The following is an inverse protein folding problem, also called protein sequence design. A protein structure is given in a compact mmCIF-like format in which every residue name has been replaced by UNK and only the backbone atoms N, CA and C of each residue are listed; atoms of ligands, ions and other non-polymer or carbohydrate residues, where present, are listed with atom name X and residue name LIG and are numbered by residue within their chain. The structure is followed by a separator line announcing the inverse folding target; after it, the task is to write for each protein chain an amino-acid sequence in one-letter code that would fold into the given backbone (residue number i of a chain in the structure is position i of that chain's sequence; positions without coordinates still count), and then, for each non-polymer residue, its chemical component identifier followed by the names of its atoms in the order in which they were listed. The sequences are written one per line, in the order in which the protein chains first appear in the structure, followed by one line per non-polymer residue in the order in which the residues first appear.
data_IF_495677789488
#
_entry.id   IF_495677789488
#
_cell.length_a   1.000
_cell.length_b   1.000
_cell.length_c   1.000
_cell.angle_alpha   90.00
_cell.angle_beta   90.00
_cell.angle_gamma   90.00
#
_symmetry.space_group_name_H-M   'P 1'
#
loop_
_entity.id
_entity.type
_entity.pdbx_description
1 polymer ?
2 non-polymer ?
3 water ?
#
# COMPACT_ATOMS: atom_id res chain seq x y z
N UNK A 12 8.57 7.88 22.84
CA UNK A 12 9.80 7.16 23.16
C UNK A 12 10.61 6.87 21.90
N UNK A 13 11.87 7.30 21.89
CA UNK A 13 12.78 7.12 20.76
C UNK A 13 14.02 6.36 21.22
N UNK A 14 14.90 6.07 20.28
CA UNK A 14 16.15 5.41 20.59
C UNK A 14 16.02 3.95 20.98
N UNK A 15 14.89 3.33 20.69
CA UNK A 15 14.65 1.93 21.02
C UNK A 15 14.09 1.20 19.81
N UNK A 16 14.68 0.06 19.49
CA UNK A 16 14.18 -0.81 18.43
C UNK A 16 13.40 -1.96 19.05
N UNK A 17 12.20 -2.20 18.53
CA UNK A 17 11.30 -3.23 19.04
C UNK A 17 10.96 -4.19 17.91
N UNK A 18 11.85 -5.14 17.67
CA UNK A 18 11.64 -6.17 16.66
C UNK A 18 11.03 -7.39 17.35
N UNK A 19 9.83 -7.78 16.92
CA UNK A 19 9.15 -8.89 17.54
C UNK A 19 8.60 -8.55 18.91
N UNK A 20 9.16 -9.17 19.95
CA UNK A 20 8.74 -8.90 21.30
C UNK A 20 9.87 -8.50 22.22
N UNK A 21 10.96 -8.01 21.64
CA UNK A 21 12.15 -7.61 22.38
C UNK A 21 12.51 -6.18 22.03
N UNK A 22 12.78 -5.37 23.05
CA UNK A 22 13.17 -3.97 22.87
C UNK A 22 14.66 -3.83 23.15
N UNK A 23 15.38 -3.27 22.19
CA UNK A 23 16.83 -3.08 22.28
C UNK A 23 17.15 -1.59 22.31
N UNK A 24 17.94 -1.17 23.30
CA UNK A 24 18.46 0.19 23.33
C UNK A 24 19.45 0.36 22.19
N UNK A 25 19.07 1.13 21.18
CA UNK A 25 19.86 1.24 19.96
C UNK A 25 20.31 2.68 19.74
N UNK A 26 21.25 2.83 18.82
CA UNK A 26 21.78 4.13 18.42
C UNK A 26 21.93 4.11 16.91
N UNK A 27 22.15 5.29 16.32
CA UNK A 27 22.26 5.38 14.87
C UNK A 27 23.49 4.61 14.37
N UNK A 28 24.57 4.62 15.16
CA UNK A 28 25.76 3.86 14.79
C UNK A 28 25.60 2.37 15.04
N UNK A 29 24.59 1.96 15.81
CA UNK A 29 24.33 0.54 15.98
C UNK A 29 23.70 -0.10 14.75
N UNK A 30 23.38 0.69 13.73
CA UNK A 30 22.80 0.19 12.50
C UNK A 30 23.84 0.29 11.38
N UNK A 31 24.03 -0.82 10.67
CA UNK A 31 24.99 -0.86 9.56
C UNK A 31 24.27 -0.57 8.25
N UNK A 32 24.67 0.50 7.59
CA UNK A 32 24.02 0.92 6.35
C UNK A 32 24.36 -0.05 5.22
N UNK A 33 23.33 -0.68 4.65
CA UNK A 33 23.50 -1.63 3.55
C UNK A 33 23.06 -1.04 2.21
N UNK A 34 22.91 0.27 2.13
CA UNK A 34 22.55 0.92 0.89
C UNK A 34 21.10 1.40 0.89
N UNK A 35 20.83 2.33 -0.01
CA UNK A 35 19.49 2.89 -0.15
C UNK A 35 18.60 1.95 -0.96
N UNK A 36 17.29 2.14 -0.81
CA UNK A 36 16.30 1.34 -1.51
C UNK A 36 15.43 2.24 -2.38
N UNK A 37 14.96 1.69 -3.49
CA UNK A 37 14.16 2.45 -4.43
C UNK A 37 12.68 2.41 -4.15
N UNK A 38 12.11 3.56 -3.80
CA UNK A 38 10.68 3.66 -3.52
C UNK A 38 10.27 5.13 -3.64
N UNK A 39 8.96 5.35 -3.59
CA UNK A 39 8.42 6.69 -3.63
C UNK A 39 8.83 7.51 -2.41
N UNK A 40 9.64 8.53 -2.61
CA UNK A 40 10.15 9.34 -1.52
C UNK A 40 9.04 10.17 -0.88
N UNK A 43 13.99 9.43 1.96
CA UNK A 43 15.19 8.64 1.71
C UNK A 43 15.26 7.44 2.65
N UNK A 44 14.86 6.27 2.16
CA UNK A 44 14.78 5.07 2.98
C UNK A 44 16.04 4.24 2.77
N UNK A 45 16.65 3.81 3.86
CA UNK A 45 17.85 2.98 3.83
C UNK A 45 17.52 1.56 4.28
N UNK A 46 18.31 0.62 3.79
CA UNK A 46 18.28 -0.76 4.28
C UNK A 46 19.46 -0.94 5.23
N UNK A 47 19.16 -1.19 6.50
CA UNK A 47 20.19 -1.26 7.53
C UNK A 47 20.11 -2.59 8.26
N UNK A 48 21.21 -2.93 8.94
CA UNK A 48 21.33 -4.17 9.68
C UNK A 48 21.68 -3.84 11.13
N UNK A 49 20.81 -4.24 12.05
CA UNK A 49 21.07 -4.04 13.48
C UNK A 49 22.22 -4.93 13.92
N UNK A 50 23.33 -4.31 14.32
CA UNK A 50 24.54 -5.08 14.62
C UNK A 50 24.36 -5.96 15.86
N UNK A 51 23.55 -5.53 16.83
CA UNK A 51 23.39 -6.30 18.05
C UNK A 51 22.52 -7.53 17.87
N UNK A 52 21.69 -7.58 16.82
CA UNK A 52 20.79 -8.71 16.59
C UNK A 52 20.95 -9.34 15.22
N UNK A 53 21.37 -8.58 14.20
CA UNK A 53 21.44 -9.08 12.85
C UNK A 53 20.21 -8.85 12.01
N UNK A 54 19.18 -8.21 12.57
CA UNK A 54 17.95 -7.96 11.82
C UNK A 54 18.20 -6.92 10.74
N UNK A 55 17.67 -7.18 9.55
CA UNK A 55 17.69 -6.22 8.44
C UNK A 55 16.40 -5.42 8.49
N UNK A 56 16.53 -4.10 8.62
CA UNK A 56 15.37 -3.22 8.78
C UNK A 56 15.46 -2.10 7.76
N UNK A 57 14.32 -1.43 7.56
CA UNK A 57 14.23 -0.27 6.68
C UNK A 57 14.24 0.99 7.53
N UNK A 58 15.18 1.89 7.25
CA UNK A 58 15.36 3.11 8.02
C UNK A 58 15.28 4.30 7.07
N UNK A 59 14.21 5.08 7.17
CA UNK A 59 14.08 6.30 6.39
C UNK A 59 14.63 7.47 7.18
N UNK A 60 15.50 8.26 6.55
CA UNK A 60 16.19 9.36 7.20
C UNK A 60 15.55 10.68 6.78
N UNK A 61 15.04 11.43 7.76
CA UNK A 61 14.48 12.75 7.54
C UNK A 61 15.51 13.79 7.95
N UNK A 62 16.10 14.47 6.97
CA UNK A 62 17.09 15.50 7.27
C UNK A 62 16.43 16.71 7.92
N UNK A 63 17.11 17.27 8.93
CA UNK A 63 16.59 18.44 9.61
C UNK A 63 16.52 19.65 8.68
N UNK A 64 17.46 19.77 7.76
CA UNK A 64 17.48 20.86 6.79
C UNK A 64 16.79 20.49 5.48
N UNK A 65 15.93 19.47 5.49
CA UNK A 65 15.25 19.04 4.30
C UNK A 65 14.05 19.92 3.97
N UNK A 66 13.29 19.48 2.98
CA UNK A 66 12.11 20.21 2.53
C UNK A 66 11.05 20.20 3.64
N UNK A 67 10.56 21.40 3.98
CA UNK A 67 9.53 21.49 5.00
C UNK A 67 8.25 20.79 4.58
N UNK A 68 7.94 20.80 3.27
CA UNK A 68 6.75 20.11 2.79
C UNK A 68 6.94 18.61 2.81
N UNK A 69 8.13 18.13 2.42
CA UNK A 69 8.39 16.70 2.45
C UNK A 69 8.49 16.18 3.88
N UNK A 70 9.17 16.94 4.75
CA UNK A 70 9.26 16.52 6.15
C UNK A 70 7.90 16.52 6.83
N UNK A 71 6.98 17.40 6.41
CA UNK A 71 5.63 17.37 6.94
C UNK A 71 4.91 16.10 6.55
N UNK A 72 5.13 15.63 5.32
CA UNK A 72 4.51 14.38 4.90
C UNK A 72 5.11 13.18 5.61
N UNK A 73 6.40 13.23 5.96
CA UNK A 73 7.03 12.13 6.67
C UNK A 73 6.50 12.05 8.09
N UNK A 74 6.32 13.20 8.75
CA UNK A 74 5.81 13.19 10.12
C UNK A 74 4.33 12.85 10.17
N UNK A 75 3.58 13.05 9.08
CA UNK A 75 2.17 12.71 9.08
C UNK A 75 1.97 11.21 9.06
N UNK A 76 2.72 10.51 8.20
CA UNK A 76 2.57 9.06 8.11
C UNK A 76 3.11 8.37 9.36
N UNK A 77 4.20 8.90 9.92
CA UNK A 77 4.73 8.34 11.16
C UNK A 77 3.71 8.47 12.29
N UNK A 78 2.97 9.57 12.32
CA UNK A 78 1.92 9.74 13.32
C UNK A 78 0.85 8.66 13.17
N UNK A 79 0.56 8.26 11.93
CA UNK A 79 -0.43 7.22 11.69
C UNK A 79 0.18 5.84 11.92
N UNK A 80 1.43 5.64 11.51
CA UNK A 80 2.08 4.34 11.65
C UNK A 80 2.26 3.99 13.12
N UNK A 81 2.62 4.98 13.94
CA UNK A 81 2.87 4.71 15.35
C UNK A 81 1.60 4.24 16.07
N UNK A 82 0.45 4.84 15.75
CA UNK A 82 -0.80 4.46 16.37
C UNK A 82 -1.52 3.33 15.61
N UNK A 83 -0.88 2.75 14.61
CA UNK A 83 -1.42 1.60 13.88
C UNK A 83 -0.68 0.31 14.25
N UNK A 84 -0.25 0.20 15.51
CA UNK A 84 0.52 -0.97 15.91
C UNK A 84 -0.35 -2.22 16.06
N UNK A 85 -1.64 -2.04 16.32
CA UNK A 85 -2.56 -3.16 16.48
C UNK A 85 -3.19 -3.62 15.17
N UNK A 86 -2.71 -3.10 14.03
CA UNK A 86 -3.22 -3.50 12.73
C UNK A 86 -2.17 -4.33 12.01
N UNK A 87 -2.49 -5.56 11.60
CA UNK A 87 -1.49 -6.41 10.94
C UNK A 87 -1.33 -6.15 9.45
N UNK A 88 -1.99 -5.13 8.91
CA UNK A 88 -1.92 -4.83 7.48
C UNK A 88 -1.30 -3.46 7.22
N UNK A 89 -0.62 -2.89 8.21
CA UNK A 89 0.08 -1.62 8.08
C UNK A 89 1.56 -1.87 8.37
N UNK A 90 2.43 -1.24 7.58
CA UNK A 90 3.86 -1.36 7.83
C UNK A 90 4.18 -0.77 9.20
N UNK A 91 4.91 -1.53 10.00
CA UNK A 91 5.16 -1.16 11.39
C UNK A 91 6.47 -0.40 11.53
N UNK A 92 6.55 0.40 12.59
CA UNK A 92 7.73 1.17 12.92
C UNK A 92 8.40 0.54 14.13
N UNK A 93 9.66 0.11 13.97
CA UNK A 93 10.37 -0.51 15.07
C UNK A 93 10.85 0.51 16.09
N UNK A 94 11.08 1.75 15.68
CA UNK A 94 11.55 2.77 16.60
C UNK A 94 12.01 3.99 15.84
N UNK A 95 12.49 4.96 16.60
CA UNK A 95 12.93 6.23 16.04
C UNK A 95 14.23 6.66 16.71
N UNK A 96 15.06 7.37 15.96
CA UNK A 96 16.31 7.94 16.46
C UNK A 96 16.32 9.42 16.14
N UNK A 97 16.36 10.26 17.16
CA UNK A 97 16.36 11.71 17.01
C UNK A 97 17.76 12.19 17.33
N UNK A 98 18.58 12.39 16.30
CA UNK A 98 19.91 12.93 16.46
C UNK A 98 19.86 14.46 16.37
N UNK A 99 21.04 15.09 16.42
CA UNK A 99 21.09 16.54 16.38
C UNK A 99 20.71 17.09 15.01
N UNK A 100 20.99 16.34 13.94
CA UNK A 100 20.75 16.83 12.59
C UNK A 100 19.80 15.96 11.78
N UNK A 101 19.36 14.81 12.31
CA UNK A 101 18.54 13.89 11.53
C UNK A 101 17.52 13.22 12.44
N UNK A 102 16.52 12.60 11.80
CA UNK A 102 15.55 11.76 12.48
C UNK A 102 15.42 10.47 11.67
N UNK A 103 15.69 9.34 12.32
CA UNK A 103 15.69 8.04 11.65
C UNK A 103 14.49 7.23 12.10
N UNK A 104 13.62 6.88 11.16
CA UNK A 104 12.44 6.08 11.42
C UNK A 104 12.71 4.65 10.97
N UNK A 105 12.62 3.71 11.90
CA UNK A 105 12.95 2.31 11.63
C UNK A 105 11.68 1.55 11.28
N UNK A 106 11.46 1.33 9.99
CA UNK A 106 10.33 0.54 9.51
C UNK A 106 10.77 -0.90 9.30
N UNK A 107 9.78 -1.81 9.30
CA UNK A 107 10.08 -3.20 9.02
C UNK A 107 10.48 -3.38 7.56
N UNK A 108 11.30 -4.38 7.30
CA UNK A 108 11.83 -4.63 5.98
C UNK A 108 10.95 -5.63 5.25
N UNK A 109 10.50 -5.26 4.06
CA UNK A 109 9.66 -6.11 3.23
C UNK A 109 10.31 -6.30 1.86
N UNK A 110 9.74 -7.22 1.09
CA UNK A 110 10.30 -7.58 -0.21
C UNK A 110 10.24 -6.48 -1.25
N UNK A 111 9.03 -6.12 -1.68
CA UNK A 111 8.85 -5.11 -2.71
C UNK A 111 7.41 -4.62 -2.65
N UNK A 112 7.02 -3.81 -3.64
CA UNK A 112 5.66 -3.31 -3.77
C UNK A 112 4.96 -4.01 -4.93
N UNK A 113 3.65 -3.81 -5.01
CA UNK A 113 2.88 -4.44 -6.08
C UNK A 113 3.22 -3.86 -7.44
N UNK A 114 3.70 -2.61 -7.49
CA UNK A 114 4.09 -2.02 -8.76
C UNK A 114 5.32 -2.71 -9.34
N UNK A 115 6.37 -2.83 -8.52
CA UNK A 115 7.58 -3.50 -8.98
C UNK A 115 7.34 -4.99 -9.21
N UNK A 116 6.46 -5.60 -8.42
CA UNK A 116 6.12 -7.00 -8.65
C UNK A 116 5.42 -7.18 -9.99
N UNK A 117 4.64 -6.19 -10.42
CA UNK A 117 4.03 -6.24 -11.75
C UNK A 117 5.08 -6.16 -12.84
N UNK A 118 6.17 -5.44 -12.59
CA UNK A 118 7.22 -5.30 -13.60
C UNK A 118 8.03 -6.60 -13.73
N UNK A 119 8.42 -7.18 -12.59
CA UNK A 119 9.19 -8.43 -12.63
C UNK A 119 8.36 -9.58 -13.18
N UNK A 120 7.05 -9.59 -12.92
CA UNK A 120 6.20 -10.65 -13.41
C UNK A 120 6.06 -10.61 -14.94
N UNK A 121 6.09 -9.40 -15.52
CA UNK A 121 5.87 -9.21 -16.95
C UNK A 121 4.56 -9.86 -17.40
N UNK A 122 3.54 -9.76 -16.56
CA UNK A 122 2.25 -10.35 -16.83
C UNK A 122 1.29 -10.21 -15.66
N UNK A 123 0.14 -10.87 -15.76
CA UNK A 123 -0.86 -10.74 -14.71
C UNK A 123 -0.42 -11.38 -13.41
N UNK A 124 -1.11 -11.01 -12.33
CA UNK A 124 -0.91 -11.58 -11.01
C UNK A 124 -2.07 -12.55 -10.74
N UNK A 125 -1.80 -13.74 -10.21
CA UNK A 125 -2.89 -14.69 -9.97
C UNK A 125 -3.95 -14.13 -9.04
N UNK A 126 -5.19 -14.60 -9.26
CA UNK A 126 -6.32 -14.11 -8.46
C UNK A 126 -6.17 -14.53 -7.00
N UNK A 127 -5.62 -15.72 -6.74
CA UNK A 127 -5.47 -16.18 -5.36
C UNK A 127 -4.50 -15.29 -4.59
N UNK A 128 -3.55 -14.67 -5.27
CA UNK A 128 -2.65 -13.71 -4.61
C UNK A 128 -3.35 -12.37 -4.42
N UNK A 129 -4.12 -11.94 -5.43
CA UNK A 129 -4.89 -10.71 -5.29
C UNK A 129 -6.02 -10.85 -4.28
N UNK A 130 -6.50 -12.07 -4.04
CA UNK A 130 -7.53 -12.26 -3.03
C UNK A 130 -7.01 -11.96 -1.63
N UNK A 131 -5.86 -12.53 -1.27
CA UNK A 131 -5.23 -12.19 0.00
C UNK A 131 -4.86 -10.72 0.06
N UNK A 132 -4.45 -10.14 -1.07
CA UNK A 132 -4.15 -8.72 -1.11
C UNK A 132 -5.41 -7.89 -0.91
N UNK A 133 -6.52 -8.31 -1.51
CA UNK A 133 -7.76 -7.55 -1.39
C UNK A 133 -8.25 -7.53 0.05
N UNK A 134 -8.21 -8.67 0.73
CA UNK A 134 -8.63 -8.72 2.13
C UNK A 134 -7.71 -7.87 2.99
N UNK A 135 -6.42 -7.79 2.63
CA UNK A 135 -5.47 -7.04 3.44
C UNK A 135 -5.69 -5.54 3.29
N UNK A 136 -5.83 -5.05 2.06
CA UNK A 136 -5.91 -3.61 1.84
C UNK A 136 -7.25 -3.07 2.35
N UNK A 137 -8.33 -3.83 2.19
CA UNK A 137 -9.63 -3.37 2.64
C UNK A 137 -9.66 -3.25 4.17
N UNK A 138 -9.17 -4.29 4.87
CA UNK A 138 -9.09 -4.22 6.32
C UNK A 138 -8.12 -3.15 6.79
N UNK A 139 -7.12 -2.83 5.97
CA UNK A 139 -6.20 -1.75 6.33
C UNK A 139 -6.86 -0.39 6.19
N UNK A 140 -7.60 -0.18 5.10
CA UNK A 140 -8.30 1.08 4.91
C UNK A 140 -9.47 1.21 5.89
N UNK A 141 -10.15 0.10 6.17
CA UNK A 141 -11.24 0.12 7.13
C UNK A 141 -10.74 0.45 8.54
N UNK A 142 -9.56 -0.07 8.89
CA UNK A 142 -8.97 0.25 10.18
C UNK A 142 -8.67 1.74 10.31
N UNK A 143 -8.20 2.36 9.23
CA UNK A 143 -7.87 3.77 9.27
C UNK A 143 -9.12 4.63 9.45
N UNK A 144 -10.23 4.25 8.79
CA UNK A 144 -11.43 5.06 8.86
C UNK A 144 -12.14 4.91 10.20
N UNK A 145 -12.00 3.76 10.86
CA UNK A 145 -12.71 3.48 12.10
C UNK A 145 -11.88 3.79 13.34
N UNK A 146 -10.64 3.31 13.40
CA UNK A 146 -9.82 3.51 14.59
C UNK A 146 -9.27 4.93 14.68
N UNK A 147 -9.04 5.58 13.55
CA UNK A 147 -8.45 6.92 13.56
C UNK A 147 -9.13 7.90 12.61
N UNK A 148 -10.16 7.48 11.87
CA UNK A 148 -10.79 8.37 10.92
C UNK A 148 -9.87 8.86 9.82
N UNK A 149 -8.92 8.03 9.41
CA UNK A 149 -7.89 8.41 8.45
C UNK A 149 -8.30 7.93 7.07
N UNK A 150 -8.18 8.81 6.08
CA UNK A 150 -8.45 8.50 4.68
C UNK A 150 -7.10 8.47 3.94
N UNK A 151 -6.82 7.36 3.27
CA UNK A 151 -5.54 7.20 2.59
C UNK A 151 -5.41 8.19 1.44
N UNK A 152 -6.37 8.19 0.52
CA UNK A 152 -6.47 9.12 -0.61
C UNK A 152 -5.33 8.96 -1.62
N UNK A 153 -4.58 7.86 -1.55
CA UNK A 153 -3.52 7.62 -2.53
C UNK A 153 -3.25 6.12 -2.62
N UNK A 154 -4.31 5.34 -2.85
CA UNK A 154 -4.18 3.89 -2.97
C UNK A 154 -3.74 3.54 -4.39
N UNK A 155 -2.65 2.78 -4.50
CA UNK A 155 -2.09 2.39 -5.79
C UNK A 155 -1.14 1.22 -5.54
N UNK A 156 -0.78 0.47 -6.60
CA UNK A 156 0.09 -0.69 -6.39
C UNK A 156 1.42 -0.35 -5.73
N UNK A 157 1.92 0.87 -5.90
CA UNK A 157 3.18 1.24 -5.28
C UNK A 157 3.11 1.33 -3.76
N UNK A 158 1.90 1.29 -3.19
CA UNK A 158 1.72 1.36 -1.74
C UNK A 158 1.25 0.05 -1.13
N UNK A 159 1.51 -1.07 -1.80
CA UNK A 159 1.11 -2.39 -1.33
C UNK A 159 2.37 -3.24 -1.25
N UNK A 160 2.83 -3.51 -0.02
CA UNK A 160 4.09 -4.20 0.21
C UNK A 160 3.88 -5.69 0.41
N UNK A 161 4.90 -6.47 0.07
CA UNK A 161 4.92 -7.92 0.28
C UNK A 161 6.30 -8.32 0.79
N UNK A 162 6.38 -9.54 1.33
CA UNK A 162 7.64 -10.06 1.86
C UNK A 162 7.74 -11.55 1.58
N UNK A 163 8.80 -12.16 2.10
CA UNK A 163 9.00 -13.59 1.91
C UNK A 163 8.00 -14.43 2.67
N UNK A 164 7.53 -13.94 3.82
CA UNK A 164 6.61 -14.70 4.68
C UNK A 164 5.17 -14.64 4.20
N UNK A 165 4.90 -14.04 3.04
CA UNK A 165 3.56 -14.01 2.50
C UNK A 165 2.67 -12.91 3.03
N UNK A 166 3.21 -11.98 3.81
CA UNK A 166 2.41 -10.88 4.33
C UNK A 166 2.20 -9.81 3.26
N UNK A 167 1.08 -9.10 3.37
CA UNK A 167 0.74 -8.00 2.48
C UNK A 167 0.25 -6.84 3.34
N UNK A 168 0.89 -5.69 3.21
CA UNK A 168 0.64 -4.59 4.12
C UNK A 168 0.54 -3.26 3.37
N UNK A 169 0.03 -2.27 4.06
CA UNK A 169 -0.11 -0.92 3.53
C UNK A 169 1.13 -0.11 3.80
N UNK A 170 1.37 0.88 2.94
CA UNK A 170 2.63 1.61 2.93
C UNK A 170 2.39 2.92 3.66
N UNK A 171 2.49 4.06 2.98
CA UNK A 171 2.61 5.31 3.69
C UNK A 171 1.70 6.41 3.17
N UNK A 172 1.13 7.10 4.13
CA UNK A 172 0.01 8.02 3.98
C UNK A 172 0.58 9.39 4.31
N UNK A 173 1.20 9.99 3.30
CA UNK A 173 1.77 11.31 3.46
C UNK A 173 0.77 12.38 3.08
N UNK A 174 -0.36 11.96 2.51
CA UNK A 174 -1.44 12.88 2.22
C UNK A 174 -2.69 12.54 3.01
N UNK A 175 -2.59 11.62 3.96
CA UNK A 175 -3.77 11.18 4.71
C UNK A 175 -4.37 12.33 5.50
N UNK A 176 -5.70 12.32 5.57
CA UNK A 176 -6.43 13.31 6.32
C UNK A 176 -7.44 12.66 7.25
N UNK A 177 -7.67 13.31 8.38
CA UNK A 177 -8.63 12.82 9.36
C UNK A 177 -10.05 13.18 8.96
N UNK A 189 -3.60 12.87 -4.20
CA UNK A 189 -3.32 11.53 -4.67
C UNK A 189 -2.93 11.49 -6.14
N UNK A 190 -2.53 10.31 -6.61
CA UNK A 190 -2.14 10.15 -8.00
C UNK A 190 -3.38 10.26 -8.89
N UNK A 191 -3.27 11.05 -9.97
CA UNK A 191 -4.40 11.28 -10.86
C UNK A 191 -4.77 10.04 -11.67
N UNK A 192 -3.93 9.02 -11.70
CA UNK A 192 -4.23 7.82 -12.48
C UNK A 192 -5.23 6.91 -11.78
N UNK A 193 -5.28 6.95 -10.45
CA UNK A 193 -6.20 6.13 -9.67
C UNK A 193 -7.25 6.97 -8.95
N UNK A 194 -7.41 8.23 -9.35
CA UNK A 194 -8.29 9.15 -8.64
C UNK A 194 -9.75 8.83 -8.93
N UNK A 195 -10.58 8.95 -7.90
CA UNK A 195 -11.99 8.61 -8.02
C UNK A 195 -12.71 9.60 -8.93
N UNK A 196 -13.83 9.19 -9.54
CA UNK A 196 -14.56 10.13 -10.40
C UNK A 196 -15.08 11.36 -9.67
N UNK A 197 -15.55 11.20 -8.43
CA UNK A 197 -16.04 12.35 -7.68
C UNK A 197 -14.92 13.22 -7.14
N UNK A 198 -13.69 12.71 -7.10
CA UNK A 198 -12.56 13.57 -6.77
C UNK A 198 -12.15 14.47 -7.92
N UNK A 199 -12.58 14.15 -9.14
CA UNK A 199 -12.32 14.99 -10.30
C UNK A 199 -13.40 16.04 -10.48
N UNK A 200 -14.66 15.66 -10.24
CA UNK A 200 -15.80 16.57 -10.35
C UNK A 200 -16.66 16.39 -9.10
N UNK A 201 -16.31 17.06 -8.01
CA UNK A 201 -17.02 16.83 -6.75
C UNK A 201 -18.33 17.61 -6.69
N UNK A 202 -19.44 16.93 -6.43
CA UNK A 202 -20.70 17.65 -6.19
C UNK A 202 -20.72 18.23 -4.79
N UNK A 203 -21.26 19.45 -4.68
CA UNK A 203 -21.37 20.18 -3.42
C UNK A 203 -20.02 20.32 -2.73
N UNK A 210 -14.42 11.48 2.49
CA UNK A 210 -15.01 10.55 1.53
C UNK A 210 -14.16 9.29 1.41
N UNK A 211 -14.48 8.29 2.22
CA UNK A 211 -13.71 7.04 2.22
C UNK A 211 -13.98 6.23 0.95
N UNK A 212 -15.12 6.43 0.31
CA UNK A 212 -15.45 5.67 -0.90
C UNK A 212 -14.61 6.08 -2.10
N UNK A 213 -13.77 7.11 -1.96
CA UNK A 213 -12.89 7.49 -3.06
C UNK A 213 -11.73 6.53 -3.21
N UNK A 214 -11.26 5.94 -2.11
CA UNK A 214 -10.20 4.95 -2.17
C UNK A 214 -10.70 3.60 -2.67
N UNK A 215 -12.00 3.33 -2.57
CA UNK A 215 -12.57 2.10 -3.12
C UNK A 215 -12.38 2.07 -4.63
N UNK A 216 -12.54 3.22 -5.28
CA UNK A 216 -12.27 3.29 -6.72
C UNK A 216 -10.79 3.10 -7.01
N UNK A 217 -9.92 3.74 -6.22
CA UNK A 217 -8.48 3.60 -6.43
C UNK A 217 -8.04 2.16 -6.22
N UNK A 218 -8.67 1.46 -5.28
CA UNK A 218 -8.36 0.05 -5.07
C UNK A 218 -8.84 -0.79 -6.25
N UNK A 219 -10.02 -0.48 -6.78
CA UNK A 219 -10.53 -1.23 -7.92
C UNK A 219 -9.68 -1.06 -9.16
N UNK A 220 -9.21 0.17 -9.41
CA UNK A 220 -8.33 0.40 -10.55
C UNK A 220 -7.00 -0.33 -10.36
N UNK A 221 -6.51 -0.38 -9.12
CA UNK A 221 -5.27 -1.10 -8.86
C UNK A 221 -5.45 -2.60 -9.03
N UNK A 222 -6.64 -3.13 -8.73
CA UNK A 222 -6.88 -4.56 -8.90
C UNK A 222 -6.89 -4.96 -10.37
N UNK A 223 -7.55 -4.15 -11.22
CA UNK A 223 -7.59 -4.45 -12.64
C UNK A 223 -6.20 -4.38 -13.25
N UNK A 224 -5.38 -3.43 -12.78
CA UNK A 224 -4.03 -3.30 -13.31
C UNK A 224 -3.18 -4.53 -12.98
N UNK A 225 -3.32 -5.05 -11.75
CA UNK A 225 -2.54 -6.21 -11.36
C UNK A 225 -3.13 -7.51 -11.90
N UNK A 226 -4.44 -7.58 -12.08
CA UNK A 226 -5.07 -8.79 -12.59
C UNK A 226 -4.85 -9.00 -14.08
N UNK A 227 -4.55 -7.93 -14.82
CA UNK A 227 -4.33 -8.02 -16.26
C UNK A 227 -2.91 -7.67 -16.68
N UNK A 228 -2.10 -7.09 -15.79
CA UNK A 228 -0.77 -6.66 -16.16
C UNK A 228 -0.72 -5.40 -16.98
N UNK A 229 -1.86 -4.74 -17.19
CA UNK A 229 -1.93 -3.52 -17.97
C UNK A 229 -2.75 -2.47 -17.21
N UNK A 230 -2.34 -1.22 -17.31
CA UNK A 230 -3.12 -0.15 -16.70
C UNK A 230 -4.44 0.02 -17.44
N UNK A 231 -5.55 0.22 -16.72
CA UNK A 231 -6.86 0.27 -17.40
C UNK A 231 -6.96 1.37 -18.45
N UNK A 232 -6.51 2.59 -18.12
CA UNK A 232 -6.59 3.72 -19.04
C UNK A 232 -5.24 3.87 -19.74
N UNK A 233 -5.07 3.08 -20.79
CA UNK A 233 -3.83 3.08 -21.56
C UNK A 233 -3.87 4.16 -22.65
N UNK A 234 -2.72 4.35 -23.29
CA UNK A 234 -2.55 5.34 -24.36
C UNK A 234 -2.92 6.74 -23.87
N UNK A 235 -2.39 7.11 -22.71
CA UNK A 235 -2.62 8.41 -22.09
C UNK A 235 -1.29 9.11 -21.88
N UNK A 236 -1.07 10.21 -22.59
CA UNK A 236 0.15 11.00 -22.48
C UNK A 236 -0.04 12.26 -21.65
N UNK A 237 -1.16 12.38 -20.94
CA UNK A 237 -1.44 13.55 -20.13
C UNK A 237 -2.27 13.13 -18.92
N UNK A 238 -1.95 13.71 -17.76
CA UNK A 238 -2.73 13.42 -16.56
C UNK A 238 -4.19 13.80 -16.74
N UNK A 239 -4.45 14.93 -17.43
CA UNK A 239 -5.83 15.35 -17.66
C UNK A 239 -6.54 14.40 -18.61
N UNK A 240 -5.82 13.79 -19.55
CA UNK A 240 -6.45 12.82 -20.45
C UNK A 240 -6.94 11.59 -19.69
N UNK A 241 -6.22 11.20 -18.63
CA UNK A 241 -6.68 10.10 -17.79
C UNK A 241 -7.98 10.48 -17.09
N UNK A 242 -8.08 11.75 -16.67
CA UNK A 242 -9.29 12.20 -15.99
C UNK A 242 -10.51 12.17 -16.91
N UNK A 243 -10.31 12.45 -18.19
CA UNK A 243 -11.43 12.46 -19.12
C UNK A 243 -11.96 11.05 -19.35
N UNK A 244 -11.07 10.06 -19.41
CA UNK A 244 -11.51 8.68 -19.64
C UNK A 244 -12.22 8.11 -18.42
N UNK A 245 -11.91 8.61 -17.23
CA UNK A 245 -12.60 8.13 -16.02
C UNK A 245 -14.05 8.59 -16.04
N UNK A 246 -14.30 9.82 -16.50
CA UNK A 246 -15.65 10.37 -16.51
C UNK A 246 -16.42 10.05 -17.78
N UNK A 247 -15.76 10.00 -18.92
CA UNK A 247 -16.46 9.77 -20.18
C UNK A 247 -16.73 8.29 -20.43
N UNK A 248 -15.74 7.44 -20.16
CA UNK A 248 -15.85 6.03 -20.48
C UNK A 248 -16.38 5.24 -19.28
N UNK A 249 -16.88 4.03 -19.58
CA UNK A 249 -17.37 3.14 -18.54
C UNK A 249 -16.22 2.64 -17.68
N UNK A 250 -16.51 2.24 -16.45
CA UNK A 250 -15.45 1.71 -15.57
C UNK A 250 -14.82 0.47 -16.16
N UNK A 251 -13.48 0.37 -16.14
CA UNK A 251 -12.81 -0.79 -16.74
C UNK A 251 -12.89 -2.03 -15.86
N UNK A 252 -13.82 -2.93 -16.18
CA UNK A 252 -13.99 -4.16 -15.43
C UNK A 252 -12.97 -5.20 -15.89
N UNK A 253 -13.04 -6.39 -15.29
CA UNK A 253 -12.10 -7.46 -15.62
C UNK A 253 -12.59 -8.23 -16.85
N UNK A 254 -11.68 -8.68 -17.70
CA UNK A 254 -12.08 -9.51 -18.84
C UNK A 254 -12.63 -10.85 -18.39
N UNK A 255 -13.53 -11.40 -19.19
CA UNK A 255 -14.15 -12.68 -18.87
C UNK A 255 -13.49 -13.89 -19.45
N UNK A 256 -12.47 -13.71 -20.29
CA UNK A 256 -11.79 -14.82 -20.95
C UNK A 256 -10.46 -15.18 -20.27
N UNK A 257 -10.25 -14.72 -19.04
CA UNK A 257 -9.05 -15.05 -18.28
C UNK A 257 -9.31 -16.02 -17.14
N UNK A 258 -10.53 -16.52 -17.01
CA UNK A 258 -10.84 -17.47 -15.95
C UNK A 258 -11.09 -16.84 -14.59
N UNK A 259 -11.38 -15.55 -14.55
CA UNK A 259 -11.65 -14.89 -13.27
C UNK A 259 -12.97 -15.39 -12.69
N UNK A 260 -12.99 -15.56 -11.37
CA UNK A 260 -14.20 -16.04 -10.70
C UNK A 260 -15.29 -14.98 -10.74
N UNK A 261 -16.54 -15.45 -10.55
CA UNK A 261 -17.65 -14.53 -10.51
C UNK A 261 -17.58 -13.57 -9.33
N UNK A 262 -17.09 -14.07 -8.19
CA UNK A 262 -16.95 -13.22 -7.01
C UNK A 262 -15.89 -12.14 -7.22
N UNK A 263 -14.82 -12.45 -7.96
CA UNK A 263 -13.79 -11.47 -8.23
C UNK A 263 -14.32 -10.36 -9.13
N UNK A 264 -15.03 -10.74 -10.20
CA UNK A 264 -15.59 -9.73 -11.10
C UNK A 264 -16.67 -8.90 -10.42
N UNK A 265 -17.43 -9.51 -9.50
CA UNK A 265 -18.44 -8.76 -8.76
C UNK A 265 -17.80 -7.75 -7.82
N UNK A 266 -16.63 -8.07 -7.27
CA UNK A 266 -15.97 -7.15 -6.35
C UNK A 266 -15.40 -5.95 -7.09
N UNK A 267 -14.81 -6.18 -8.27
CA UNK A 267 -14.25 -5.09 -9.05
C UNK A 267 -15.36 -4.18 -9.59
N UNK A 268 -16.45 -4.78 -10.07
CA UNK A 268 -17.56 -4.00 -10.57
C UNK A 268 -18.17 -3.12 -9.47
N UNK A 269 -18.25 -3.64 -8.24
CA UNK A 269 -18.77 -2.85 -7.14
C UNK A 269 -17.80 -1.75 -6.75
N UNK A 270 -16.50 -2.04 -6.74
CA UNK A 270 -15.50 -1.01 -6.44
C UNK A 270 -15.44 0.05 -7.53
N UNK A 271 -15.68 -0.33 -8.78
CA UNK A 271 -15.62 0.61 -9.89
C UNK A 271 -17.02 1.04 -10.30
N UNK A 272 -17.70 1.67 -9.34
CA UNK A 272 -19.01 2.29 -9.57
C UNK A 272 -18.78 3.79 -9.70
N UNK A 273 -19.18 4.36 -10.84
CA UNK A 273 -18.87 5.77 -11.12
C UNK A 273 -19.58 6.69 -10.13
N UNK A 274 -20.87 6.48 -9.91
CA UNK A 274 -21.61 7.27 -8.92
C UNK A 274 -21.11 6.92 -7.53
N UNK A 275 -20.44 7.88 -6.87
CA UNK A 275 -19.86 7.62 -5.56
C UNK A 275 -20.93 7.34 -4.50
N UNK A 276 -22.15 7.80 -4.72
CA UNK A 276 -23.22 7.51 -3.76
C UNK A 276 -23.62 6.04 -3.79
N UNK A 277 -23.56 5.40 -4.96
CA UNK A 277 -23.87 4.00 -5.09
C UNK A 277 -22.69 3.08 -4.81
N UNK A 278 -21.48 3.62 -4.75
CA UNK A 278 -20.31 2.80 -4.46
C UNK A 278 -20.35 2.37 -2.99
N UNK A 279 -20.10 1.10 -2.69
CA UNK A 279 -20.22 0.64 -1.31
C UNK A 279 -19.08 1.13 -0.44
N UNK A 280 -19.35 1.18 0.87
CA UNK A 280 -18.35 1.50 1.86
C UNK A 280 -17.61 0.24 2.30
N UNK A 281 -16.62 0.40 3.18
CA UNK A 281 -15.85 -0.74 3.64
C UNK A 281 -16.68 -1.72 4.45
N UNK A 282 -17.80 -1.28 5.02
CA UNK A 282 -18.64 -2.17 5.81
C UNK A 282 -19.20 -3.30 4.94
N UNK A 283 -19.88 -2.94 3.84
CA UNK A 283 -20.41 -3.96 2.95
C UNK A 283 -19.33 -4.64 2.12
N UNK A 284 -18.20 -3.97 1.90
CA UNK A 284 -17.10 -4.59 1.17
C UNK A 284 -16.55 -5.78 1.94
N UNK A 285 -16.50 -5.68 3.27
CA UNK A 285 -16.06 -6.82 4.08
C UNK A 285 -17.06 -7.96 4.02
N UNK A 286 -18.35 -7.65 3.85
CA UNK A 286 -19.37 -8.67 3.73
C UNK A 286 -19.49 -9.24 2.32
N UNK A 287 -18.62 -8.83 1.40
CA UNK A 287 -18.66 -9.35 0.05
C UNK A 287 -18.19 -10.80 0.02
N UNK A 288 -18.77 -11.58 -0.89
CA UNK A 288 -18.43 -13.01 -0.97
C UNK A 288 -16.99 -13.23 -1.40
N UNK A 289 -16.43 -12.30 -2.18
CA UNK A 289 -15.04 -12.43 -2.59
C UNK A 289 -14.09 -12.25 -1.41
N UNK A 290 -14.43 -11.36 -0.48
CA UNK A 290 -13.62 -11.17 0.72
C UNK A 290 -13.74 -12.39 1.64
N UNK A 291 -14.96 -12.86 1.85
CA UNK A 291 -15.19 -13.98 2.76
C UNK A 291 -14.54 -15.26 2.28
N UNK A 292 -14.23 -15.37 0.99
CA UNK A 292 -13.58 -16.58 0.48
C UNK A 292 -12.13 -16.65 0.93
N UNK A 293 -11.38 -15.57 0.73
CA UNK A 293 -9.95 -15.57 1.01
C UNK A 293 -9.61 -15.23 2.45
N UNK A 294 -10.61 -14.97 3.29
CA UNK A 294 -10.36 -14.86 4.73
C UNK A 294 -10.04 -16.22 5.33
N UNK A 295 -10.73 -17.26 4.88
CA UNK A 295 -10.55 -18.61 5.39
C UNK A 295 -9.71 -19.49 4.49
N UNK A 296 -9.59 -19.16 3.21
CA UNK A 296 -8.83 -19.99 2.29
C UNK A 296 -7.34 -19.90 2.60
N UNK A 297 -6.65 -21.03 2.49
CA UNK A 297 -5.22 -21.12 2.78
C UNK A 297 -4.46 -20.94 1.47
N UNK A 298 -3.96 -19.73 1.23
CA UNK A 298 -3.18 -19.42 0.04
C UNK A 298 -1.74 -19.19 0.46
N UNK A 299 -0.83 -19.99 -0.12
CA UNK A 299 0.59 -19.89 0.19
C UNK A 299 1.20 -18.75 -0.61
N UNK A 300 1.06 -17.54 -0.07
CA UNK A 300 1.68 -16.38 -0.69
C UNK A 300 3.19 -16.39 -0.51
N UNK A 301 3.69 -17.08 0.51
CA UNK A 301 5.12 -17.13 0.77
C UNK A 301 5.86 -17.85 -0.35
N UNK A 302 5.38 -19.04 -0.74
CA UNK A 302 6.07 -19.81 -1.76
C UNK A 302 5.96 -19.15 -3.14
N UNK A 303 4.79 -18.59 -3.46
CA UNK A 303 4.62 -17.93 -4.74
C UNK A 303 5.49 -16.68 -4.86
N UNK A 304 5.70 -15.97 -3.74
CA UNK A 304 6.51 -14.75 -3.78
C UNK A 304 7.97 -15.07 -4.07
N UNK A 305 8.50 -16.15 -3.49
CA UNK A 305 9.90 -16.50 -3.69
C UNK A 305 10.16 -16.97 -5.11
N UNK A 306 9.18 -17.60 -5.75
CA UNK A 306 9.38 -18.11 -7.11
C UNK A 306 9.41 -16.98 -8.13
N UNK A 307 8.60 -15.95 -7.93
CA UNK A 307 8.56 -14.83 -8.86
C UNK A 307 9.82 -13.99 -8.74
N UNK A 308 10.25 -13.69 -7.51
CA UNK A 308 11.45 -12.90 -7.30
C UNK A 308 12.71 -13.63 -7.73
N UNK A 309 12.67 -14.96 -7.83
CA UNK A 309 13.83 -15.71 -8.28
C UNK A 309 14.18 -15.38 -9.72
N UNK A 310 13.16 -15.30 -10.59
CA UNK A 310 13.37 -14.92 -11.98
C UNK A 310 13.44 -13.41 -12.07
N UNK A 311 14.66 -12.87 -12.09
CA UNK A 311 14.89 -11.44 -12.11
C UNK A 311 16.05 -11.11 -13.05
N UNK A 312 16.02 -9.91 -13.60
CA UNK A 312 17.06 -9.46 -14.50
C UNK A 312 18.31 -9.06 -13.73
#
# INVERSE_FOLDING_TARGET
MGHHHHHHSAKQTGYLTIGGQRYQAEINDLENLGEMGSGTCGQVWKMRFRKTGHVIAVKQMRRSGNKEENKRILMDLDVVLKSHDCPYIVQCFGTFITNTDVFIAMELMGTCAEKLKKRMQGPIPERILGKMTVAIVKALYYLKEKHGVIHRDVKPSNILLDERGQIKLCDFGISGRLVDSKAKTRSAGCAAYMAPERIDPPDPTKPDYDIRADVWSLGISLVELATGQFPYKNCKTDFEVLTKVLQEEPPLLPGHMGFSGDFQSFVKDCLTKDHRKRPKYNKLLEHSFIKRYETLEVDVASWFKDVMAKTESPRTSG
#
